data_IF_072935362194
#
_entry.id   IF_072935362194
#
_cell.length_a   1.000
_cell.length_b   1.000
_cell.length_c   1.000
_cell.angle_alpha   90.00
_cell.angle_beta   90.00
_cell.angle_gamma   90.00
#
_symmetry.space_group_name_H-M   'P 1'
#
loop_
_entity.id
_entity.type
_entity.pdbx_description
1 polymer ?
#
# COMPACT_ATOMS: atom_id res chain seq x y z
N UNK A 1 -21.72 2.64 14.25
CA UNK A 1 -22.77 2.90 15.24
C UNK A 1 -22.11 2.61 16.69
N UNK A 2 -22.17 0.56 16.78
CA UNK A 2 -21.70 0.33 18.10
C UNK A 2 -20.66 1.31 18.96
N UNK A 3 -19.46 1.83 18.24
CA UNK A 3 -18.66 2.59 18.68
C UNK A 3 -19.14 3.76 19.09
N UNK A 4 -19.95 4.78 18.87
CA UNK A 4 -20.56 6.09 18.98
C UNK A 4 -21.30 5.63 20.18
N UNK A 5 -22.33 4.66 20.21
CA UNK A 5 -23.20 4.27 21.52
C UNK A 5 -22.46 3.91 22.80
N UNK A 6 -21.44 2.96 22.83
CA UNK A 6 -20.89 2.52 23.88
C UNK A 6 -20.02 3.96 24.46
N UNK A 7 -19.23 4.54 23.97
CA UNK A 7 -18.30 5.61 24.28
C UNK A 7 -18.37 6.97 24.33
N UNK A 8 -19.28 7.34 23.52
CA UNK A 8 -18.98 8.85 23.28
C UNK A 8 -20.46 8.97 23.36
N UNK A 9 -21.60 8.71 23.65
CA UNK A 9 -22.97 8.91 23.49
C UNK A 9 -23.31 9.29 25.06
N UNK A 10 -23.95 10.44 25.28
CA UNK A 10 -23.49 11.00 26.95
C UNK A 10 -22.93 11.20 27.99
N UNK A 11 -21.71 10.95 27.28
CA UNK A 11 -20.41 11.01 27.76
C UNK A 11 -20.04 12.31 27.79
N UNK A 12 -19.27 13.09 28.73
CA UNK A 12 -18.64 14.64 28.77
C UNK A 12 -17.89 14.47 27.39
N UNK A 13 -17.08 15.79 26.99
CA UNK A 13 -16.11 15.89 26.05
C UNK A 13 -14.71 16.01 26.62
N UNK A 14 -14.68 16.06 27.81
CA UNK A 14 -13.25 15.58 28.21
C UNK A 14 -13.04 14.12 28.76
N UNK A 15 -13.89 13.44 28.96
CA UNK A 15 -14.17 11.80 29.08
C UNK A 15 -14.33 11.42 27.58
N UNK A 16 -14.90 11.73 26.37
CA UNK A 16 -14.65 11.18 25.51
C UNK A 16 -13.66 11.30 24.71
N UNK A 17 -13.02 12.69 24.72
CA UNK A 17 -10.93 12.83 24.25
C UNK A 17 -10.59 11.75 25.12
N UNK A 18 -10.51 11.43 26.36
CA UNK A 18 -9.96 11.01 27.15
C UNK A 18 -10.10 9.03 26.75
N UNK A 19 -11.24 8.51 26.82
CA UNK A 19 -11.74 7.80 26.07
C UNK A 19 -10.72 7.21 24.53
N UNK A 20 -11.21 8.17 23.25
CA UNK A 20 -10.28 8.29 22.31
C UNK A 20 -8.73 7.72 22.79
N UNK A 21 -7.78 8.74 23.24
CA UNK A 21 -6.76 8.68 23.82
C UNK A 21 -6.22 7.15 24.24
N UNK A 22 -6.86 7.14 25.20
CA UNK A 22 -6.44 5.54 26.06
C UNK A 22 -6.96 4.27 25.00
N UNK A 23 -7.61 4.58 24.01
CA UNK A 23 -8.12 3.48 23.17
C UNK A 23 -7.14 3.12 22.03
N UNK A 24 -6.52 4.31 21.71
CA UNK A 24 -5.55 4.78 20.74
C UNK A 24 -4.18 4.08 20.87
N UNK A 25 -3.73 4.99 22.25
CA UNK A 25 -2.68 4.43 22.94
C UNK A 25 -2.77 2.70 23.91
N UNK A 26 -3.26 2.47 23.79
CA UNK A 26 -3.74 0.96 24.06
C UNK A 26 -3.27 0.44 23.02
N UNK A 27 -3.86 0.72 21.75
CA UNK A 27 -4.02 0.39 19.52
C UNK A 27 -1.81 0.45 19.94
N UNK A 28 -1.49 1.64 20.40
CA UNK A 28 0.05 1.68 19.91
C UNK A 28 0.84 1.17 20.74
N UNK A 29 0.89 0.88 21.97
CA UNK A 29 1.37 -0.02 23.17
C UNK A 29 1.16 -1.26 23.14
N UNK A 30 0.03 -2.19 22.39
CA UNK A 30 0.34 -3.09 22.12
C UNK A 30 1.20 -3.18 21.57
N UNK A 31 2.34 -3.16 20.61
CA UNK A 31 3.36 -3.52 20.07
C UNK A 31 4.42 -3.31 20.98
N UNK A 32 5.62 -4.40 21.22
CA UNK A 32 6.57 -4.86 21.97
C UNK A 32 7.71 -2.95 22.20
N UNK A 33 7.44 -2.55 20.62
CA UNK A 33 8.89 -1.89 20.42
C UNK A 33 8.57 -0.65 20.73
N UNK A 34 6.94 0.03 21.47
CA UNK A 34 6.44 1.04 21.63
C UNK A 34 6.05 0.59 23.25
N UNK A 35 5.98 -0.45 23.63
CA UNK A 35 5.25 -1.06 25.41
C UNK A 35 7.09 -0.60 25.82
N UNK A 36 8.29 -0.89 25.28
CA UNK A 36 9.31 -0.99 25.99
C UNK A 36 10.23 0.93 26.30
N UNK A 37 9.44 1.36 24.41
CA UNK A 37 9.66 3.04 24.85
C UNK A 37 9.00 3.60 26.62
N UNK A 38 7.69 2.93 26.30
CA UNK A 38 6.97 3.70 27.41
C UNK A 38 7.15 2.80 28.85
N UNK A 39 7.81 1.99 29.03
CA UNK A 39 7.48 1.58 30.61
C UNK A 39 8.80 2.10 31.28
N UNK A 40 9.50 2.55 30.41
CA UNK A 40 10.97 3.24 31.25
C UNK A 40 10.76 4.76 31.78
N UNK A 41 9.29 5.60 31.57
CA UNK A 41 9.47 7.02 32.95
C UNK A 41 7.85 7.23 32.06
N UNK A 42 7.29 7.70 33.60
CA UNK A 42 5.73 8.62 33.22
C UNK A 42 5.63 9.58 32.55
N UNK A 43 7.05 10.33 32.29
CA UNK A 43 7.45 11.34 31.28
C UNK A 43 7.34 10.84 29.59
N UNK A 44 7.44 9.94 29.62
CA UNK A 44 7.48 8.77 28.15
C UNK A 44 6.10 8.42 28.22
N UNK A 45 5.06 8.13 29.07
CA UNK A 45 3.96 8.20 28.59
C UNK A 45 2.92 9.56 28.23
N UNK A 46 3.36 10.13 28.89
CA UNK A 46 2.94 11.99 28.49
C UNK A 46 3.45 12.02 26.81
N UNK A 47 4.12 11.93 27.01
CA UNK A 47 5.28 12.06 25.53
C UNK A 47 4.27 11.29 24.32
N UNK A 48 3.83 9.68 24.45
CA UNK A 48 3.02 9.18 23.63
C UNK A 48 1.58 10.14 23.54
N UNK A 49 0.80 10.39 24.18
CA UNK A 49 -0.03 11.04 24.16
C UNK A 49 0.31 12.57 23.47
N UNK A 50 0.97 12.91 23.26
CA UNK A 50 1.73 13.72 23.15
C UNK A 50 1.66 13.86 21.43
N UNK A 51 2.89 12.69 20.93
CA UNK A 51 2.62 12.55 19.66
C UNK A 51 1.68 11.69 19.13
N UNK A 52 0.52 11.21 19.79
CA UNK A 52 -0.61 10.56 19.02
C UNK A 52 -1.44 11.67 19.05
N UNK A 53 -1.54 12.85 19.89
CA UNK A 53 -2.23 14.20 19.17
C UNK A 53 -1.79 14.51 18.35
N UNK A 54 -0.39 14.93 17.67
CA UNK A 54 0.28 15.07 16.55
C UNK A 54 -0.43 14.35 15.67
N UNK A 55 0.50 13.12 15.70
CA UNK A 55 -0.36 12.37 13.95
C UNK A 55 -2.25 11.87 14.05
N UNK A 56 -3.14 12.35 15.09
CA UNK A 56 -4.34 12.38 14.69
C UNK A 56 -4.47 13.78 13.87
N UNK A 57 -3.90 14.47 14.35
CA UNK A 57 -3.90 16.14 13.88
C UNK A 57 -3.25 15.95 12.17
N UNK A 58 -2.37 15.51 12.08
CA UNK A 58 -1.76 15.65 10.74
C UNK A 58 -3.09 14.37 9.78
N UNK A 59 -3.31 13.41 10.51
CA UNK A 59 -4.34 12.73 9.67
C UNK A 59 -5.55 13.66 9.34
N UNK A 60 -6.76 14.40 10.46
CA UNK A 60 -7.35 14.83 10.45
C UNK A 60 -7.41 15.96 9.27
N UNK A 61 -5.95 16.71 9.19
CA UNK A 61 -5.81 17.68 8.27
C UNK A 61 -5.01 17.49 6.83
N UNK A 62 -4.81 15.99 6.59
CA UNK A 62 -3.88 15.40 5.34
C UNK A 62 -4.96 14.58 5.09
N UNK A 63 -5.41 14.00 5.43
CA UNK A 63 -6.48 12.39 4.96
C UNK A 63 -7.88 12.76 4.37
N UNK A 64 -8.03 12.60 3.02
CA UNK A 64 -9.30 12.90 2.34
C UNK A 64 -10.26 12.57 2.80
N UNK A 65 -10.48 11.00 3.24
CA UNK A 65 -11.42 10.42 3.79
C UNK A 65 -12.11 10.58 4.75
N UNK A 66 -10.86 11.32 5.71
CA UNK A 66 -11.29 11.65 6.98
C UNK A 66 -12.02 13.58 7.08
N UNK A 67 -11.67 14.20 6.01
CA UNK A 67 -12.03 15.42 5.54
C UNK A 67 -13.42 15.14 4.93
N UNK A 68 -14.00 14.55 3.87
CA UNK A 68 -15.07 13.74 3.36
C UNK A 68 -16.01 13.76 4.88
N UNK A 69 -15.55 12.94 5.51
CA UNK A 69 -16.32 12.30 6.45
C UNK A 69 -17.08 13.58 7.98
N UNK A 70 -15.98 14.47 8.03
CA UNK A 70 -16.15 15.64 8.90
C UNK A 70 -17.25 16.71 8.00
N UNK A 71 -16.99 17.31 6.53
CA UNK A 71 -17.96 17.32 5.66
C UNK A 71 -19.21 17.27 5.54
N UNK A 72 -19.72 15.95 5.67
CA UNK A 72 -20.97 14.95 5.57
C UNK A 72 -21.38 15.07 7.16
N UNK A 73 -20.57 14.95 8.19
CA UNK A 73 -21.16 15.20 9.57
C UNK A 73 -21.73 16.80 9.95
N UNK A 74 -20.71 17.62 9.40
CA UNK A 74 -21.33 18.70 9.20
C UNK A 74 -22.42 19.38 8.45
N UNK A 75 -23.10 18.35 7.46
CA UNK A 75 -24.35 18.46 6.79
C UNK A 75 -25.15 18.05 8.08
N UNK A 76 -25.05 17.19 8.01
CA UNK A 76 -26.09 16.50 9.14
C UNK A 76 -26.61 16.99 10.14
N UNK A 77 -25.40 17.19 11.13
CA UNK A 77 -26.30 18.03 12.24
C UNK A 77 -25.59 19.41 12.57
N UNK A 78 -26.27 20.58 13.43
CA UNK A 78 -25.49 21.83 13.48
C UNK A 78 -24.98 22.05 14.92
N UNK A 79 -25.76 21.09 15.91
CA UNK A 79 -25.15 20.52 17.44
C UNK A 79 -23.60 20.42 17.25
N UNK A 80 -23.02 21.40 18.03
CA UNK A 80 -21.52 20.96 17.82
C UNK A 80 -21.16 19.71 18.70
N UNK A 81 -22.12 19.95 19.88
CA UNK A 81 -21.33 18.79 20.67
C UNK A 81 -21.73 17.06 20.32
N UNK A 82 -23.03 16.80 19.22
CA UNK A 82 -23.41 15.74 18.55
C UNK A 82 -22.05 15.71 17.33
N UNK A 83 -21.68 16.95 16.73
CA UNK A 83 -20.64 16.33 15.44
C UNK A 83 -19.63 15.90 16.53
N UNK A 84 -19.01 16.70 17.11
CA UNK A 84 -17.89 16.45 18.65
C UNK A 84 -17.62 14.67 18.37
N UNK A 85 -18.79 14.38 18.58
CA UNK A 85 -19.13 13.00 19.22
C UNK A 85 -18.73 11.72 17.91
N UNK A 86 -19.61 12.52 16.95
CA UNK A 86 -19.32 11.29 15.66
C UNK A 86 -17.87 11.95 15.28
N UNK A 87 -17.55 12.84 15.22
CA UNK A 87 -16.24 12.49 14.77
C UNK A 87 -15.21 12.07 15.97
N UNK A 88 -15.31 12.14 16.66
CA UNK A 88 -14.42 10.91 17.24
C UNK A 88 -14.38 9.48 17.20
N UNK A 89 -16.04 9.05 17.17
CA UNK A 89 -16.40 7.82 16.70
C UNK A 89 -15.75 6.86 15.55
N UNK A 90 -15.96 8.16 14.64
CA UNK A 90 -15.13 7.90 13.35
C UNK A 90 -13.99 8.04 12.96
N UNK A 91 -13.47 8.99 14.17
CA UNK A 91 -11.68 8.74 13.84
C UNK A 91 -11.67 7.55 15.13
N UNK A 92 -11.92 7.21 15.56
CA UNK A 92 -11.40 5.36 16.06
C UNK A 92 -11.84 4.41 15.37
N UNK A 93 -12.76 4.80 14.54
CA UNK A 93 -13.19 3.80 13.53
C UNK A 93 -11.87 3.12 12.56
N UNK A 94 -11.76 4.63 11.97
CA UNK A 94 -11.25 4.76 10.98
C UNK A 94 -9.39 4.38 11.29
N UNK A 95 -9.22 4.84 12.68
CA UNK A 95 -7.54 4.69 13.40
C UNK A 95 -7.52 3.21 13.25
N UNK A 96 -8.27 2.59 13.41
CA UNK A 96 -8.20 0.73 14.15
C UNK A 96 -8.63 -0.01 13.04
N UNK A 97 -8.46 0.77 11.49
CA UNK A 97 -8.93 0.27 10.29
C UNK A 97 -7.53 -0.98 10.35
N UNK A 98 -7.25 -2.28 9.99
CA UNK A 98 -6.51 -2.99 9.29
C UNK A 98 -5.83 -2.72 8.52
N UNK A 99 -4.48 -2.23 8.34
CA UNK A 99 -3.54 -2.13 7.34
C UNK A 99 -2.54 -3.40 6.97
N UNK A 100 -2.10 -4.30 6.34
CA UNK A 100 -0.79 -5.36 6.50
C UNK A 100 -1.18 -5.63 7.85
N UNK A 101 -2.23 -6.16 8.15
CA UNK A 101 -2.47 -6.90 9.41
C UNK A 101 -2.46 -6.14 10.96
N UNK A 102 -2.15 -4.97 11.00
CA UNK A 102 -1.83 -3.40 11.58
C UNK A 102 -2.78 -2.85 11.70
N UNK A 103 -3.09 -2.20 13.00
CA UNK A 103 -3.85 -0.63 12.88
C UNK A 103 -3.46 0.32 12.16
N UNK A 104 -4.41 1.08 11.46
CA UNK A 104 -3.63 2.48 10.36
C UNK A 104 -3.07 3.20 11.40
N UNK A 105 -3.23 3.43 12.60
CA UNK A 105 -2.65 3.99 13.44
C UNK A 105 -1.16 4.02 13.89
N UNK A 106 -1.56 2.36 14.13
CA UNK A 106 0.32 2.14 14.90
C UNK A 106 1.12 2.51 13.69
N UNK A 107 1.00 2.18 12.12
CA UNK A 107 1.61 2.48 11.18
C UNK A 107 1.66 3.88 10.53
N UNK A 108 1.08 4.54 11.22
CA UNK A 108 1.26 6.23 11.12
C UNK A 108 1.46 6.46 12.09
N UNK A 109 1.61 6.24 13.06
CA UNK A 109 2.52 6.61 14.29
C UNK A 109 4.44 6.25 13.98
N UNK A 110 4.60 4.88 13.59
CA UNK A 110 5.67 4.81 13.42
C UNK A 110 6.73 5.56 12.15
N UNK A 111 5.68 5.38 11.40
CA UNK A 111 6.22 6.75 10.45
C UNK A 111 6.28 7.92 10.59
N UNK A 112 5.56 8.29 11.49
CA UNK A 112 5.63 9.90 12.15
C UNK A 112 7.23 10.00 13.18
N UNK A 113 7.22 8.52 13.54
CA UNK A 113 8.55 8.89 14.86
C UNK A 113 10.25 8.54 13.54
N UNK A 114 9.71 7.71 12.56
CA UNK A 114 10.81 7.67 11.28
C UNK A 114 11.16 9.10 10.32
N UNK A 115 10.38 9.67 10.62
CA UNK A 115 10.26 11.05 9.61
C UNK A 115 10.69 12.08 10.78
N UNK A 116 10.49 12.21 12.16
CA UNK A 116 11.05 13.43 13.22
C UNK A 116 12.85 12.37 13.09
N UNK A 117 12.47 11.57 13.69
CA UNK A 117 14.21 10.76 13.50
C UNK A 117 15.05 11.68 12.40
N UNK A 118 14.60 11.94 11.26
CA UNK A 118 15.04 12.24 9.72
C UNK A 118 15.26 13.41 9.64
N UNK A 119 14.12 14.57 10.10
CA UNK A 119 14.09 15.52 9.62
C UNK A 119 13.93 16.90 10.81
N UNK A 120 14.93 16.40 12.14
CA UNK A 120 15.21 17.23 13.14
C UNK A 120 14.63 18.51 13.91
N UNK A 121 13.46 18.15 13.35
CA UNK A 121 12.78 19.26 13.96
C UNK A 121 11.36 18.81 14.69
N UNK A 122 11.54 18.42 15.62
CA UNK A 122 10.29 18.46 17.00
C UNK A 122 11.46 18.90 18.26
N UNK A 123 10.65 19.23 19.21
CA UNK A 123 11.78 19.79 20.56
C UNK A 123 11.92 18.25 21.77
N UNK A 124 11.89 17.42 20.80
CA UNK A 124 12.14 15.50 22.07
C UNK A 124 13.89 15.90 21.92
N UNK A 125 14.80 15.96 22.78
CA UNK A 125 15.94 15.95 22.93
C UNK A 125 16.23 14.64 22.57
N UNK A 126 17.49 15.17 21.17
CA UNK A 126 18.16 14.77 20.50
C UNK A 126 19.37 13.33 21.12
N UNK A 127 19.62 13.97 21.68
CA UNK A 127 20.32 12.99 22.84
C UNK A 127 20.03 11.55 23.25
N UNK A 128 18.59 11.58 23.32
CA UNK A 128 17.69 10.45 24.19
C UNK A 128 17.25 9.14 22.71
N UNK A 129 17.41 10.17 21.65
CA UNK A 129 16.71 9.08 20.48
C UNK A 129 18.40 8.43 19.76
N UNK A 130 19.28 9.10 20.00
CA UNK A 130 20.55 8.74 19.09
C UNK A 130 20.76 7.55 20.11
N UNK A 131 20.62 7.78 21.49
CA UNK A 131 21.32 6.92 22.42
C UNK A 131 20.61 5.48 22.84
N UNK A 132 19.63 5.59 22.26
CA UNK A 132 18.30 4.34 22.57
C UNK A 132 18.75 3.36 20.64
N UNK A 133 19.25 3.93 19.66
CA UNK A 133 19.85 3.14 19.03
C UNK A 133 21.43 2.49 18.80
N UNK A 134 22.35 3.50 20.16
CA UNK A 134 24.11 3.16 20.35
C UNK A 134 23.40 2.33 21.45
N UNK A 135 22.81 2.10 22.37
CA UNK A 135 22.80 1.69 23.70
C UNK A 135 22.46 0.11 23.62
N UNK A 136 22.23 -0.40 22.57
CA UNK A 136 20.85 -1.37 21.80
C UNK A 136 22.49 -2.62 21.67
N UNK A 137 23.86 -2.18 21.51
CA UNK A 137 24.62 -2.76 20.78
C UNK A 137 25.62 -3.39 22.04
N UNK A 138 25.79 -2.81 23.01
CA UNK A 138 26.54 -2.98 24.18
C UNK A 138 26.06 -3.68 25.54
N UNK A 139 26.11 -4.86 25.88
CA UNK A 139 25.86 -5.57 27.56
C UNK A 139 24.18 -5.75 27.64
N UNK A 140 23.55 -6.81 28.69
CA UNK A 140 24.14 -7.75 29.20
C UNK A 140 23.42 -8.46 29.27
N UNK A 141 24.25 -9.68 29.80
CA UNK A 141 23.76 -10.88 29.81
C UNK A 141 22.72 -11.34 30.88
N UNK A 142 21.46 -12.04 30.60
CA UNK A 142 20.34 -12.47 31.47
C UNK A 142 19.35 -13.28 31.02
N UNK A 143 19.53 -14.80 31.97
CA UNK A 143 19.49 -16.17 31.11
C UNK A 143 17.33 -16.23 31.17
N UNK A 144 16.67 -15.17 30.85
CA UNK A 144 15.89 -15.20 30.82
C UNK A 144 14.68 -14.34 29.76
N UNK A 145 15.53 -13.96 28.52
CA UNK A 145 14.89 -13.48 27.79
C UNK A 145 14.95 -14.53 26.44
N UNK A 146 14.42 -15.38 26.37
CA UNK A 146 13.76 -16.37 25.25
C UNK A 146 12.52 -15.36 24.84
N UNK A 147 12.62 -14.98 23.40
CA UNK A 147 13.71 -14.12 22.74
C UNK A 147 12.79 -12.79 21.82
N UNK A 148 12.57 -11.97 22.42
CA UNK A 148 11.52 -11.20 21.24
C UNK A 148 12.75 -10.05 20.51
N UNK A 149 13.87 -10.03 20.87
CA UNK A 149 15.01 -9.79 19.90
C UNK A 149 15.23 -10.81 18.81
N UNK A 150 14.83 -12.29 18.55
CA UNK A 150 14.81 -12.89 17.67
C UNK A 150 13.39 -12.58 16.44
N UNK A 151 12.41 -12.52 17.21
CA UNK A 151 11.10 -12.00 16.63
C UNK A 151 11.03 -10.84 16.13
N UNK A 152 11.48 -9.38 16.61
CA UNK A 152 12.06 -8.72 16.14
C UNK A 152 12.57 -8.25 14.62
N UNK A 153 14.03 -8.99 14.74
CA UNK A 153 15.07 -9.41 13.88
C UNK A 153 14.52 -10.21 13.02
N UNK A 154 13.95 -10.83 13.39
CA UNK A 154 12.55 -12.04 12.03
C UNK A 154 11.79 -10.98 11.70
N UNK A 155 11.32 -10.11 12.05
CA UNK A 155 10.14 -9.24 11.59
C UNK A 155 10.63 -7.86 10.62
N UNK A 156 11.91 -7.51 10.80
CA UNK A 156 12.45 -6.71 10.30
C UNK A 156 13.10 -7.08 9.13
N UNK A 157 13.74 -8.51 9.48
CA UNK A 157 14.64 -9.04 8.25
C UNK A 157 13.64 -9.46 7.41
N UNK A 158 12.46 -10.30 7.57
CA UNK A 158 11.46 -10.25 6.62
C UNK A 158 10.99 -9.14 5.54
N UNK A 159 10.60 -8.07 6.63
CA UNK A 159 10.55 -6.50 6.09
C UNK A 159 11.26 -5.86 5.13
N UNK A 160 12.73 -6.03 5.36
CA UNK A 160 13.69 -6.26 4.60
C UNK A 160 13.65 -7.28 3.52
N UNK A 161 13.99 -8.43 3.71
CA UNK A 161 13.97 -9.55 2.31
C UNK A 161 12.71 -9.12 1.58
N UNK A 162 11.37 -8.91 2.32
CA UNK A 162 10.18 -8.67 1.14
C UNK A 162 10.60 -7.13 0.43
N UNK A 163 11.54 -6.63 1.06
CA UNK A 163 11.44 -5.07 0.52
C UNK A 163 12.70 -5.52 -1.56
N UNK A 164 13.66 -6.10 -0.49
CA UNK A 164 14.70 -6.59 -1.47
C UNK A 164 14.14 -7.61 -2.72
N UNK A 165 13.30 -8.37 -2.24
CA UNK A 165 12.67 -9.35 -3.04
C UNK A 165 11.69 -8.58 -4.40
N UNK A 166 11.25 -7.75 -3.80
CA UNK A 166 10.47 -6.82 -4.64
C UNK A 166 10.75 -5.86 -5.69
N UNK A 167 12.70 -5.52 -5.14
CA UNK A 167 13.16 -4.51 -5.96
C UNK A 167 14.44 -5.38 -6.82
N UNK A 168 14.85 -6.51 -6.41
CA UNK A 168 14.72 -7.76 -7.49
C UNK A 168 13.98 -8.19 -8.41
N UNK A 169 12.23 -8.29 -8.13
CA UNK A 169 11.58 -8.79 -9.41
C UNK A 169 11.62 -7.71 -10.21
N UNK A 170 11.50 -6.15 -9.12
CA UNK A 170 11.49 -4.57 -10.54
C UNK A 170 12.45 -4.70 -11.26
N UNK A 171 13.82 -5.08 -10.99
CA UNK A 171 14.77 -4.87 -12.06
C UNK A 171 15.04 -5.77 -12.60
N UNK A 172 14.13 -7.02 -12.69
CA UNK A 172 14.00 -8.27 -13.59
C UNK A 172 13.24 -7.96 -14.72
N UNK A 173 12.02 -7.44 -14.47
CA UNK A 173 11.05 -6.58 -14.43
C UNK A 173 12.01 -5.77 -16.45
N UNK A 174 12.32 -4.96 -15.62
CA UNK A 174 12.89 -3.61 -16.39
C UNK A 174 13.96 -4.07 -17.46
N UNK A 175 14.52 -5.21 -16.88
CA UNK A 175 15.65 -5.87 -17.93
C UNK A 175 14.87 -6.82 -18.53
N UNK A 176 14.27 -7.83 -18.46
CA UNK A 176 13.12 -8.30 -19.32
C UNK A 176 12.33 -7.49 -20.43
N UNK A 177 11.86 -6.52 -20.01
CA UNK A 177 11.32 -5.53 -20.45
C UNK A 177 11.99 -4.85 -21.50
N UNK A 178 12.81 -4.32 -21.25
CA UNK A 178 14.41 -3.83 -22.02
C UNK A 178 14.70 -4.67 -23.44
N UNK A 179 14.90 -5.66 -23.14
CA UNK A 179 15.73 -6.57 -23.91
C UNK A 179 14.25 -7.34 -25.09
N UNK A 180 12.90 -7.05 -24.93
CA UNK A 180 12.15 -7.13 -25.29
C UNK A 180 11.82 -6.03 -26.71
N UNK A 181 11.87 -4.77 -25.90
CA UNK A 181 12.18 -3.66 -26.56
C UNK A 181 13.47 -3.20 -28.07
N UNK A 182 14.30 -3.80 -27.48
CA UNK A 182 15.33 -3.84 -28.41
C UNK A 182 15.29 -4.90 -29.32
N UNK A 183 14.37 -6.48 -29.16
CA UNK A 183 14.04 -7.17 -30.12
C UNK A 183 13.16 -6.72 -30.91
N UNK A 184 11.72 -6.36 -30.49
CA UNK A 184 10.71 -6.21 -31.03
C UNK A 184 10.12 -4.75 -31.52
N UNK A 185 10.76 -3.60 -30.75
CA UNK A 185 10.35 -2.12 -31.09
C UNK A 185 11.60 -2.01 -31.57
N UNK A 186 12.72 -1.53 -30.71
CA UNK A 186 13.81 -0.79 -31.52
C UNK A 186 14.37 -0.12 -30.28
N UNK A 187 16.22 -0.11 -30.80
CA UNK A 187 16.98 0.76 -29.52
C UNK A 187 16.51 1.71 -29.69
N UNK A 188 16.12 2.52 -30.16
CA UNK A 188 15.42 3.90 -29.81
C UNK A 188 15.00 3.87 -28.44
N UNK A 189 13.75 2.94 -28.79
CA UNK A 189 12.80 2.40 -27.58
C UNK A 189 13.24 2.17 -26.29
N UNK A 190 14.23 1.36 -25.87
CA UNK A 190 14.93 0.83 -24.72
C UNK A 190 15.91 2.46 -24.33
N UNK A 191 16.00 3.30 -24.88
CA UNK A 191 16.94 4.43 -24.62
C UNK A 191 15.89 5.54 -24.29
N UNK A 192 14.26 5.87 -24.77
CA UNK A 192 13.22 6.13 -23.93
C UNK A 192 13.06 5.91 -23.11
N UNK A 193 12.76 4.43 -22.51
CA UNK A 193 12.37 3.92 -21.45
C UNK A 193 13.25 3.86 -20.46
N UNK A 194 14.36 3.63 -20.67
CA UNK A 194 15.40 4.41 -19.85
C UNK A 194 15.26 5.72 -18.82
N UNK A 195 15.31 6.50 -19.91
CA UNK A 195 15.42 7.97 -19.65
C UNK A 195 14.02 8.14 -18.88
N UNK A 196 12.92 7.22 -19.50
CA UNK A 196 11.66 7.99 -18.49
C UNK A 196 11.63 7.06 -17.27
N UNK A 197 12.59 6.13 -17.06
CA UNK A 197 12.26 5.47 -15.92
C UNK A 197 13.43 6.32 -14.74
N UNK A 198 14.30 6.79 -15.46
CA UNK A 198 14.72 8.29 -14.52
C UNK A 198 14.37 9.03 -14.22
N UNK A 199 13.19 9.10 -14.24
CA UNK A 199 11.99 10.51 -14.08
C UNK A 199 12.19 12.12 -15.38
N UNK A 200 12.92 11.82 -16.38
CA UNK A 200 12.53 12.50 -17.30
C UNK A 200 11.44 12.98 -18.27
N UNK A 201 11.43 14.30 -18.32
CA UNK A 201 9.72 14.90 -18.74
C UNK A 201 10.41 14.47 -20.66
N UNK A 202 9.21 14.61 -21.14
CA UNK A 202 9.19 13.92 -22.70
C UNK A 202 9.95 15.44 -23.74
N UNK A 203 9.68 16.44 -22.99
CA UNK A 203 10.63 17.56 -23.49
C UNK A 203 12.48 17.53 -23.18
N UNK A 204 12.78 17.05 -22.32
CA UNK A 204 14.30 16.06 -21.85
C UNK A 204 14.55 15.50 -22.72
N UNK A 205 14.12 13.89 -22.30
CA UNK A 205 14.40 12.90 -23.45
C UNK A 205 14.65 13.58 -24.78
N UNK A 206 13.06 14.17 -25.91
CA UNK A 206 13.33 14.75 -27.28
C UNK A 206 14.61 15.58 -27.28
N UNK A 207 15.28 16.06 -26.43
CA UNK A 207 16.25 17.29 -26.39
C UNK A 207 17.47 16.14 -26.14
N UNK A 208 17.74 14.97 -24.89
CA UNK A 208 18.75 14.24 -25.35
C UNK A 208 18.73 13.35 -25.87
N UNK A 209 17.93 12.76 -26.61
CA UNK A 209 18.01 11.62 -27.85
C UNK A 209 17.97 12.70 -28.85
N UNK A 210 18.22 13.57 -28.93
CA UNK A 210 17.75 14.75 -30.39
C UNK A 210 17.07 14.51 -31.43
N UNK A 211 16.07 13.88 -31.03
CA UNK A 211 14.90 13.47 -31.91
C UNK A 211 13.18 14.44 -31.43
N UNK A 212 12.73 14.86 -32.43
CA UNK A 212 11.48 15.82 -32.46
C UNK A 212 10.55 15.30 -31.92
N UNK A 213 9.99 16.27 -31.00
CA UNK A 213 8.97 15.54 -29.43
C UNK A 213 7.78 14.82 -29.87
N UNK A 214 6.93 15.43 -31.52
CA UNK A 214 6.30 14.43 -32.11
C UNK A 214 6.17 13.13 -31.81
N UNK A 215 7.57 13.27 -32.27
CA UNK A 215 8.44 11.29 -32.29
C UNK A 215 8.49 10.77 -30.87
N UNK A 216 8.98 11.45 -29.95
CA UNK A 216 8.93 10.73 -28.37
C UNK A 216 7.65 10.72 -28.31
N UNK A 217 6.72 11.26 -28.69
CA UNK A 217 4.97 10.82 -27.87
C UNK A 217 4.35 9.86 -28.81
N UNK A 218 4.88 9.71 -30.10
CA UNK A 218 4.71 8.27 -30.54
C UNK A 218 5.92 6.83 -30.43
N UNK A 219 6.59 7.49 -29.61
CA UNK A 219 7.42 6.28 -29.36
C UNK A 219 6.73 5.70 -27.82
N UNK A 220 6.61 6.91 -26.53
CA UNK A 220 5.93 6.58 -25.64
C UNK A 220 4.47 5.48 -25.68
N UNK A 221 3.84 6.20 -27.17
CA UNK A 221 2.48 5.34 -27.33
C UNK A 221 2.65 3.69 -27.69
N UNK A 222 4.02 3.58 -28.71
CA UNK A 222 4.32 2.40 -29.46
C UNK A 222 4.34 1.56 -27.90
N UNK A 223 5.57 2.19 -27.34
CA UNK A 223 6.12 1.25 -25.97
C UNK A 223 5.44 1.02 -24.75
N UNK A 224 4.01 2.19 -24.54
CA UNK A 224 3.16 1.63 -23.71
C UNK A 224 1.97 0.47 -24.19
N UNK A 225 1.75 0.52 -25.55
CA UNK A 225 0.87 -1.02 -26.25
C UNK A 225 1.93 -1.94 -26.26
N UNK A 226 3.49 -2.01 -26.36
CA UNK A 226 4.31 -3.10 -26.58
C UNK A 226 4.51 -3.77 -24.55
N UNK A 227 3.97 -3.02 -23.85
CA UNK A 227 4.06 -2.71 -22.51
C UNK A 227 2.60 -3.56 -22.24
N UNK A 228 1.61 -2.95 -22.40
CA UNK A 228 0.29 -3.66 -21.72
C UNK A 228 -0.24 -4.55 -22.56
N UNK A 229 -0.54 -4.43 -23.66
CA UNK A 229 -0.98 -5.11 -25.36
C UNK A 229 0.04 -6.47 -25.21
N UNK A 230 1.07 -6.51 -24.88
CA UNK A 230 2.12 -7.85 -25.15
C UNK A 230 2.69 -8.23 -24.23
N UNK A 231 3.55 -7.55 -23.85
CA UNK A 231 4.38 -7.99 -22.88
C UNK A 231 3.79 -8.52 -21.27
N UNK A 232 2.74 -7.56 -20.78
CA UNK A 232 2.15 -7.90 -19.88
C UNK A 232 1.40 -9.33 -19.88
N UNK A 233 0.24 -9.77 -21.32
CA UNK A 233 -0.04 -10.44 -21.48
C UNK A 233 0.59 -11.49 -22.24
N UNK A 234 1.25 -11.64 -22.51
CA UNK A 234 2.16 -12.90 -23.29
C UNK A 234 3.63 -13.43 -22.95
N UNK A 235 4.45 -12.59 -22.99
CA UNK A 235 6.16 -13.03 -22.67
C UNK A 235 6.03 -12.76 -21.93
N UNK A 236 6.01 -11.70 -20.73
CA UNK A 236 5.95 -11.54 -19.39
C UNK A 236 4.88 -11.25 -18.57
N UNK A 237 4.81 -12.25 -18.67
CA UNK A 237 2.90 -12.55 -18.26
C UNK A 237 2.98 -12.82 -16.52
N UNK A 238 3.75 -13.97 -16.48
CA UNK A 238 4.36 -14.82 -15.16
C UNK A 238 4.52 -13.96 -14.42
N UNK A 239 6.17 -12.74 -14.68
CA UNK A 239 7.08 -12.07 -14.22
C UNK A 239 6.27 -10.83 -14.01
N UNK A 240 5.45 -10.39 -14.40
CA UNK A 240 4.31 -9.33 -14.24
C UNK A 240 3.38 -9.55 -13.33
N UNK A 241 2.92 -10.79 -13.33
CA UNK A 241 1.77 -11.25 -12.52
C UNK A 241 2.38 -11.11 -10.99
N UNK A 242 3.70 -12.23 -10.76
CA UNK A 242 4.40 -12.11 -9.61
C UNK A 242 4.40 -10.63 -9.16
N UNK A 243 5.54 -9.76 -10.23
CA UNK A 243 6.03 -8.18 -9.77
C UNK A 243 4.90 -7.44 -9.18
N UNK A 244 3.27 -7.42 -9.75
CA UNK A 244 2.50 -6.46 -9.36
C UNK A 244 1.44 -7.42 -8.17
N UNK A 245 1.70 -8.56 -7.81
CA UNK A 245 0.60 -9.53 -7.06
C UNK A 245 -0.55 -9.66 -7.78
N UNK A 246 -0.83 -9.91 -9.16
CA UNK A 246 -1.87 -9.80 -9.72
C UNK A 246 -2.27 -11.01 -10.63
N UNK A 247 -1.49 -12.34 -9.77
CA UNK A 247 -2.07 -13.39 -10.18
C UNK A 247 -3.57 -13.82 -10.63
N UNK A 248 -4.46 -14.48 -11.40
CA UNK A 248 -5.75 -14.42 -10.86
C UNK A 248 -5.86 -15.65 -9.80
N UNK A 249 -4.76 -16.33 -9.24
CA UNK A 249 -4.76 -17.64 -8.56
C UNK A 249 -4.64 -17.51 -7.24
N UNK A 250 -3.33 -16.29 -7.03
CA UNK A 250 -3.57 -16.28 -5.74
C UNK A 250 -4.05 -14.65 -5.22
N UNK A 251 -4.27 -13.18 -6.00
CA UNK A 251 -4.12 -12.17 -5.46
C UNK A 251 -5.36 -11.91 -6.51
N UNK A 252 -6.23 -12.66 -7.10
CA UNK A 252 -8.04 -12.04 -7.56
C UNK A 252 -7.19 -11.00 -8.34
N UNK A 253 -6.45 -10.45 -9.60
CA UNK A 253 -6.19 -9.65 -10.76
C UNK A 253 -5.26 -8.42 -9.34
N UNK A 254 -4.90 -8.48 -8.48
CA UNK A 254 -4.62 -7.17 -7.63
C UNK A 254 -6.16 -6.56 -6.74
N UNK A 255 -6.96 -7.40 -7.18
CA UNK A 255 -8.55 -6.95 -6.68
C UNK A 255 -8.67 -6.66 -4.94
N UNK A 256 -9.67 -5.63 -4.55
CA UNK A 256 -9.48 -6.27 -2.78
C UNK A 256 -10.85 -7.03 -2.89
N UNK A 257 -10.90 -8.13 -2.08
CA UNK A 257 -12.55 -8.94 -2.00
C UNK A 257 -13.43 -8.75 -1.96
N UNK A 258 -14.04 -7.29 -2.04
CA UNK A 258 -15.52 -6.48 -2.37
C UNK A 258 -15.18 -6.35 -3.94
N UNK A 259 -13.95 -5.18 -4.18
CA UNK A 259 -14.51 -5.40 -5.83
C UNK A 259 -13.80 -6.36 -6.77
N UNK A 260 -13.60 -7.83 -6.26
CA UNK A 260 -13.68 -9.18 -6.74
C UNK A 260 -14.56 -9.44 -7.02
N UNK A 261 -15.17 -9.58 -5.91
CA UNK A 261 -17.26 -10.26 -5.69
C UNK A 261 -17.87 -9.10 -6.94
N UNK A 262 -17.61 -8.24 -6.97
CA UNK A 262 -18.62 -7.10 -8.16
C UNK A 262 -17.76 -7.70 -8.99
N UNK A 263 -16.80 -8.00 -9.54
CA UNK A 263 -16.19 -7.84 -10.81
C UNK A 263 -16.57 -9.49 -10.85
N UNK A 264 -16.33 -10.10 -10.46
CA UNK A 264 -16.27 -11.82 -10.68
C UNK A 264 -17.91 -11.57 -11.07
N UNK A 265 -19.00 -11.15 -9.85
CA UNK A 265 -20.55 -11.26 -10.64
C UNK A 265 -20.70 -10.75 -11.84
N UNK A 266 -20.33 -9.70 -12.36
CA UNK A 266 -20.84 -8.98 -13.78
C UNK A 266 -19.78 -9.66 -15.00
N UNK A 267 -19.17 -10.60 -14.22
CA UNK A 267 -18.50 -11.68 -16.03
C UNK A 267 -19.95 -12.14 -17.04
N UNK A 268 -19.25 -12.31 -18.23
CA UNK A 268 -20.11 -13.37 -18.58
C UNK A 268 -19.86 -15.13 -18.41
N UNK A 269 -20.61 -15.66 -18.59
CA UNK A 269 -20.64 -17.06 -18.58
C UNK A 269 -19.23 -17.92 -19.05
N UNK A 270 -18.50 -17.37 -20.07
CA UNK A 270 -17.48 -17.45 -20.84
C UNK A 270 -15.85 -16.63 -20.22
N UNK A 271 -16.39 -15.70 -19.70
CA UNK A 271 -15.22 -14.96 -18.67
C UNK A 271 -15.09 -15.74 -17.15
N UNK A 272 -16.27 -16.23 -16.70
CA UNK A 272 -16.04 -17.20 -15.33
C UNK A 272 -15.59 -18.06 -15.86
N UNK A 273 -15.67 -18.74 -16.59
CA UNK A 273 -14.73 -20.16 -16.87
C UNK A 273 -13.68 -19.81 -17.58
N UNK A 274 -13.38 -18.78 -18.20
CA UNK A 274 -11.65 -18.30 -18.31
C UNK A 274 -11.36 -18.65 -17.19
N UNK A 275 -11.55 -17.32 -15.98
CA UNK A 275 -11.12 -16.59 -14.49
C UNK A 275 -10.70 -18.36 -13.85
N UNK A 276 -12.10 -19.27 -13.75
CA UNK A 276 -12.05 -20.55 -13.08
C UNK A 276 -10.92 -21.40 -13.83
N UNK A 277 -10.57 -21.30 -14.92
CA UNK A 277 -9.55 -22.31 -15.62
C UNK A 277 -8.31 -21.81 -15.35
N UNK A 278 -8.08 -20.50 -14.92
CA UNK A 278 -6.71 -19.66 -14.76
C UNK A 278 -6.73 -20.41 -13.22
N UNK A 279 -7.34 -20.07 -12.45
CA UNK A 279 -7.34 -19.79 -11.18
C UNK A 279 -7.09 -21.65 -10.82
N UNK A 280 -7.48 -22.52 -11.37
CA UNK A 280 -6.96 -23.93 -11.50
C UNK A 280 -5.68 -24.07 -12.15
N UNK A 281 -4.72 -22.82 -12.52
CA UNK A 281 -3.57 -22.96 -12.92
C UNK A 281 -3.41 -23.95 -14.92
N UNK A 282 -4.92 -23.49 -14.89
CA UNK A 282 -5.07 -24.17 -16.60
C UNK A 282 -4.42 -23.32 -17.52
N UNK A 283 -3.33 -23.31 -18.44
CA UNK A 283 -3.13 -22.83 -19.56
C UNK A 283 -4.28 -22.12 -20.77
N UNK A 284 -3.94 -21.25 -21.43
CA UNK A 284 -4.90 -20.78 -22.35
C UNK A 284 -5.53 -21.97 -23.22
N UNK A 285 -4.27 -22.72 -23.60
CA UNK A 285 -5.07 -23.49 -24.77
C UNK A 285 -5.56 -24.53 -24.22
N UNK A 286 -5.16 -25.11 -22.80
CA UNK A 286 -6.10 -26.02 -22.31
C UNK A 286 -7.63 -25.55 -21.66
N UNK A 287 -7.55 -24.46 -21.38
CA UNK A 287 -9.16 -23.76 -21.15
C UNK A 287 -9.74 -23.61 -22.75
N UNK A 288 -8.94 -23.17 -23.63
CA UNK A 288 -9.86 -23.25 -25.15
C UNK A 288 -10.18 -24.60 -25.22
N UNK A 289 -9.70 -25.55 -25.41
CA UNK A 289 -9.71 -27.17 -25.06
C UNK A 289 -11.00 -27.96 -24.84
N UNK A 290 -11.48 -27.16 -23.25
CA UNK A 290 -11.94 -27.56 -22.25
C UNK A 290 -13.62 -26.61 -22.80
N UNK A 291 -13.52 -25.56 -23.48
CA UNK A 291 -14.49 -24.93 -23.52
C UNK A 291 -14.74 -24.78 -25.43
N UNK A 292 -14.24 -25.79 -25.71
CA UNK A 292 -14.39 -26.06 -27.31
C UNK A 292 -14.11 -25.19 -28.65
N UNK A 293 -13.28 -23.81 -27.63
CA UNK A 293 -13.58 -23.04 -28.21
C UNK A 293 -12.26 -22.46 -29.20
N UNK A 294 -11.67 -21.48 -30.05
CA UNK A 294 -10.61 -21.44 -30.69
C UNK A 294 -9.62 -20.28 -29.54
N UNK A 295 -8.61 -20.68 -29.54
CA UNK A 295 -7.62 -20.55 -28.64
C UNK A 295 -7.58 -18.90 -28.66
N UNK A 296 -7.70 -18.61 -30.01
CA UNK A 296 -7.74 -16.88 -30.27
C UNK A 296 -8.83 -16.30 -29.80
N UNK A 297 -10.33 -16.53 -29.06
CA UNK A 297 -11.13 -16.33 -28.58
C UNK A 297 -10.70 -16.12 -27.24
N UNK A 298 -9.70 -17.05 -26.32
CA UNK A 298 -9.81 -17.29 -25.23
C UNK A 298 -8.96 -16.39 -24.89
N UNK A 299 -7.35 -16.27 -25.47
CA UNK A 299 -7.13 -14.94 -25.58
C UNK A 299 -7.86 -13.56 -25.43
N UNK A 300 -8.89 -13.20 -26.57
CA UNK A 300 -9.50 -11.97 -26.48
C UNK A 300 -10.06 -11.78 -25.18
N UNK A 301 -10.64 -13.14 -24.73
CA UNK A 301 -11.49 -12.22 -23.43
C UNK A 301 -10.82 -12.49 -22.60
N UNK A 302 -9.68 -13.51 -22.09
CA UNK A 302 -8.73 -12.89 -21.24
C UNK A 302 -8.21 -11.21 -21.27
N UNK A 303 -7.93 -10.68 -22.44
CA UNK A 303 -7.31 -9.45 -22.37
C UNK A 303 -8.36 -8.64 -22.15
N UNK A 304 -9.55 -8.84 -22.21
CA UNK A 304 -10.80 -8.04 -21.76
C UNK A 304 -10.76 -7.96 -20.26
N UNK A 305 -10.37 -9.30 -19.90
CA UNK A 305 -10.74 -9.68 -18.29
C UNK A 305 -9.66 -8.65 -17.67
N UNK A 306 -7.87 -8.79 -18.51
CA UNK A 306 -6.91 -8.43 -17.84
C UNK A 306 -7.19 -6.77 -17.93
N UNK A 307 -7.53 -6.11 -19.04
CA UNK A 307 -7.91 -4.80 -18.57
C UNK A 307 -8.87 -4.11 -17.95
N UNK A 308 -10.06 -4.93 -17.96
CA UNK A 308 -11.18 -4.10 -17.29
C UNK A 308 -10.98 -4.41 -15.37
N UNK A 309 -10.36 -5.11 -15.45
CA UNK A 309 -9.44 -5.74 -13.76
C UNK A 309 -8.09 -4.48 -13.55
N UNK A 310 -7.34 -4.30 -14.53
CA UNK A 310 -6.39 -3.11 -14.34
C UNK A 310 -7.28 -1.89 -14.26
N UNK A 311 -8.13 -1.57 -15.05
CA UNK A 311 -8.71 -0.15 -15.04
C UNK A 311 -9.58 -0.30 -13.57
N UNK A 312 -9.78 -1.07 -13.14
CA UNK A 312 -10.57 -1.23 -11.73
C UNK A 312 -9.11 -0.80 -10.60
N UNK A 313 -8.27 -1.25 -10.41
CA UNK A 313 -6.96 -0.73 -9.71
C UNK A 313 -6.24 0.58 -9.87
N UNK A 314 -6.61 1.12 -11.09
CA UNK A 314 -5.75 2.59 -11.64
C UNK A 314 -7.02 3.81 -11.04
N UNK A 315 -8.25 3.01 -10.77
CA UNK A 315 -9.15 4.12 -10.68
C UNK A 315 -9.50 4.47 -8.65
N UNK A 316 -9.07 3.21 -8.15
CA UNK A 316 -8.95 3.75 -6.83
C UNK A 316 -7.37 4.70 -6.04
#
# INVERSE_FOLDING_TARGET
WQILRQRYLKVSPTRSYRNLIDRLGACVTLRQKIRTWVSLSRDRQQAVADVLQEVIQEMLNSDRYLQSQLAWIARCTNDQATRDRLLLATLEEYALRPIRNQPLLAYRFVNYLRRQAKSGITNVPREEMIRILSDEIRDDEGENSLSLLDQNAIATYEDERTCQEAQILRVKVQESFAKYLEENVSLEAVTWFNLYLGGESQDAIAKEMNIPIQRIYRLREKVGYHAIMVFALKEGAELISEWLEISPKEHNFGLTLSQWQIYYAALSPTGKSVIDGLKAGKTLEEIASELNCKHTQVVKEWTQLYLSAQSLRTKT
#
